data_IF_362760930653
#
_entry.id   IF_362760930653
#
_cell.length_a   1.000
_cell.length_b   1.000
_cell.length_c   1.000
_cell.angle_alpha   90.00
_cell.angle_beta   90.00
_cell.angle_gamma   90.00
#
_symmetry.space_group_name_H-M   'P 1'
#
loop_
_entity.id
_entity.type
_entity.pdbx_description
1 polymer ?
#
# COMPACT_ATOMS: atom_id res chain seq x y z
N UNK A 1 12.85 -7.46 18.80
CA UNK A 1 11.64 -7.67 18.28
C UNK A 1 10.77 -9.14 18.11
N UNK A 2 9.18 -8.79 17.77
CA UNK A 2 9.30 -10.60 17.27
C UNK A 2 10.24 -11.23 16.43
N UNK A 3 10.39 -12.21 16.87
CA UNK A 3 11.43 -12.90 15.92
C UNK A 3 10.95 -13.12 14.59
N UNK A 4 9.75 -12.95 14.24
CA UNK A 4 9.14 -13.45 13.08
C UNK A 4 9.43 -12.34 12.03
N UNK A 5 9.16 -11.39 12.03
CA UNK A 5 9.59 -9.90 11.31
C UNK A 5 10.83 -9.45 10.64
N UNK A 6 12.00 -10.24 11.58
CA UNK A 6 13.41 -9.70 11.61
C UNK A 6 13.41 -11.07 10.78
N UNK A 7 13.13 -12.18 10.51
CA UNK A 7 12.94 -13.54 9.69
C UNK A 7 12.31 -13.16 8.63
N UNK A 8 11.23 -12.47 8.33
CA UNK A 8 10.69 -11.98 6.89
C UNK A 8 11.21 -11.15 6.69
N UNK A 9 11.98 -10.43 7.01
CA UNK A 9 13.10 -8.89 6.16
C UNK A 9 14.06 -9.47 5.86
N UNK A 10 14.75 -10.01 6.75
CA UNK A 10 15.92 -10.95 6.58
C UNK A 10 16.40 -10.91 4.56
N UNK A 11 15.77 -11.86 4.40
CA UNK A 11 15.88 -12.52 3.20
C UNK A 11 15.86 -11.17 1.90
N UNK A 12 14.69 -10.40 2.27
CA UNK A 12 14.21 -8.78 1.63
C UNK A 12 15.77 -7.95 1.35
N UNK A 13 16.00 -7.61 2.81
CA UNK A 13 17.21 -6.83 2.52
C UNK A 13 18.68 -7.22 2.27
N UNK A 14 18.76 -8.77 2.34
CA UNK A 14 20.01 -9.24 1.83
C UNK A 14 19.73 -9.07 0.15
N UNK A 15 18.02 -9.43 -0.28
CA UNK A 15 18.75 -9.28 -2.19
C UNK A 15 18.15 -7.91 -1.91
N UNK A 16 18.25 -6.96 -1.84
CA UNK A 16 18.38 -5.58 -1.50
C UNK A 16 19.72 -5.24 -1.74
N UNK A 17 20.50 -5.23 -1.02
CA UNK A 17 21.99 -5.06 -0.77
C UNK A 17 22.65 -5.71 -2.41
N UNK A 18 22.36 -6.67 -2.41
CA UNK A 18 22.97 -7.33 -3.81
C UNK A 18 22.46 -6.68 -4.69
N UNK A 19 21.45 -6.27 -5.04
CA UNK A 19 20.85 -5.36 -6.46
C UNK A 19 21.13 -3.98 -6.43
N UNK A 20 21.53 -3.55 -5.38
CA UNK A 20 21.42 -2.00 -5.34
C UNK A 20 22.85 -1.16 -4.80
N UNK A 21 23.28 -2.34 -4.05
CA UNK A 21 24.82 -2.31 -3.09
C UNK A 21 24.53 -1.29 -1.70
N UNK A 22 23.22 -1.24 -1.72
CA UNK A 22 22.99 -0.55 0.45
C UNK A 22 21.45 -1.28 0.50
N UNK A 23 21.53 -1.80 1.57
CA UNK A 23 19.98 -2.46 2.11
C UNK A 23 19.86 -1.46 2.93
N UNK A 24 17.92 -1.29 3.03
CA UNK A 24 17.28 -0.56 3.62
C UNK A 24 17.87 -0.84 5.47
N UNK A 25 17.81 -0.19 6.24
CA UNK A 25 18.23 -0.49 7.89
C UNK A 25 17.01 -0.71 8.56
N UNK A 26 17.11 -2.15 9.52
CA UNK A 26 16.23 -2.03 10.21
C UNK A 26 16.46 -1.06 11.81
N UNK A 27 15.71 0.53 12.12
CA UNK A 27 15.99 0.76 13.31
C UNK A 27 15.17 0.52 14.27
N UNK A 28 15.66 0.48 15.88
CA UNK A 28 14.48 -0.50 16.85
C UNK A 28 13.79 1.36 16.99
N UNK A 29 12.57 1.31 17.57
CA UNK A 29 12.01 2.42 17.98
C UNK A 29 11.28 2.49 19.06
N UNK A 30 11.15 3.47 19.78
CA UNK A 30 11.10 3.76 20.94
C UNK A 30 9.44 5.05 20.99
N UNK A 31 8.38 4.22 21.08
CA UNK A 31 7.26 5.26 21.65
C UNK A 31 6.58 5.18 22.56
N UNK A 32 6.51 6.49 23.14
CA UNK A 32 5.59 6.63 24.64
C UNK A 32 4.32 5.59 25.01
N UNK A 33 3.75 5.33 23.41
CA UNK A 33 1.75 4.66 24.09
C UNK A 33 2.56 3.06 23.78
N UNK A 34 3.77 2.65 23.61
CA UNK A 34 3.81 0.95 23.41
C UNK A 34 4.72 0.81 24.07
N UNK A 35 4.77 0.75 25.35
CA UNK A 35 5.47 0.17 26.85
C UNK A 35 6.50 -1.12 26.47
N UNK A 36 5.45 -1.99 26.24
CA UNK A 36 6.48 -3.67 26.26
C UNK A 36 6.53 -3.94 24.70
N UNK A 37 6.60 -3.31 23.46
CA UNK A 37 7.09 -3.44 22.33
C UNK A 37 7.92 -3.53 21.63
N UNK A 38 8.67 -4.06 21.45
CA UNK A 38 10.11 -3.78 20.74
C UNK A 38 9.09 -3.18 19.22
N UNK A 39 8.52 -1.91 19.18
CA UNK A 39 8.78 -0.99 17.46
C UNK A 39 10.05 -1.42 16.91
N UNK A 40 10.09 -0.81 15.43
CA UNK A 40 11.13 -0.95 14.58
C UNK A 40 10.54 0.21 13.44
N UNK A 41 11.52 0.89 13.14
CA UNK A 41 11.42 1.58 11.52
C UNK A 41 12.59 0.61 10.43
N UNK A 42 11.96 1.44 9.44
CA UNK A 42 12.90 0.99 7.96
C UNK A 42 13.54 2.27 7.48
N UNK A 43 14.57 2.37 7.47
CA UNK A 43 15.24 3.55 6.92
C UNK A 43 15.51 3.13 5.50
N UNK A 44 15.04 3.82 4.46
CA UNK A 44 14.83 3.46 3.22
C UNK A 44 16.34 4.18 2.40
N UNK A 45 16.54 3.46 1.92
CA UNK A 45 17.93 4.03 1.10
C UNK A 45 17.74 4.88 -0.35
N UNK A 46 18.58 5.78 -0.84
CA UNK A 46 18.54 6.61 -2.29
C UNK A 46 17.83 6.03 -3.59
N UNK A 47 18.26 5.07 -3.55
CA UNK A 47 17.21 4.38 -4.67
C UNK A 47 16.33 4.51 -4.60
N UNK A 48 15.10 5.09 -3.51
CA UNK A 48 13.81 5.11 -3.67
C UNK A 48 13.26 6.98 -3.82
N UNK A 49 14.81 7.51 -4.19
CA UNK A 49 14.38 9.16 -4.54
C UNK A 49 13.38 9.28 -5.53
N UNK A 50 13.03 8.43 -6.68
CA UNK A 50 12.14 8.67 -7.51
C UNK A 50 11.44 9.06 -6.85
N UNK A 51 10.17 10.17 -7.36
CA UNK A 51 9.01 10.55 -6.77
C UNK A 51 7.63 9.44 -6.68
N UNK A 52 7.85 8.63 -7.61
CA UNK A 52 7.16 7.44 -7.71
C UNK A 52 7.11 6.71 -6.63
N UNK A 53 8.30 6.23 -6.18
CA UNK A 53 8.65 5.03 -5.43
C UNK A 53 8.71 5.48 -4.17
N UNK A 54 8.68 6.42 -3.66
CA UNK A 54 8.98 7.12 -2.29
C UNK A 54 7.56 7.90 -1.81
N UNK A 55 6.47 8.06 -0.95
CA UNK A 55 5.42 8.87 -0.14
C UNK A 55 5.94 10.43 -0.36
N UNK A 56 5.46 11.27 -1.75
CA UNK A 56 5.69 12.18 -1.81
C UNK A 56 4.47 12.81 -0.70
N UNK A 57 5.17 14.13 0.42
CA UNK A 57 4.77 14.70 1.17
C UNK A 57 3.94 16.08 0.86
N UNK A 58 4.42 16.38 -0.65
CA UNK A 58 3.39 17.96 -1.26
C UNK A 58 2.48 17.99 -0.94
N UNK A 59 1.07 17.18 -1.16
CA UNK A 59 0.03 17.06 -0.41
C UNK A 59 -0.39 17.50 0.65
N UNK A 60 0.59 17.61 1.72
CA UNK A 60 0.38 17.35 3.12
C UNK A 60 0.87 18.72 3.86
N UNK A 61 1.50 19.70 2.67
CA UNK A 61 1.71 21.24 2.58
C UNK A 61 1.17 22.28 3.65
N UNK A 62 0.44 22.29 2.95
CA UNK A 62 -1.07 22.59 3.82
C UNK A 62 -1.79 22.67 5.38
N UNK A 63 -0.62 21.32 5.99
CA UNK A 63 -1.22 20.67 6.78
C UNK A 63 0.00 20.35 8.04
N UNK A 64 0.42 21.57 8.74
CA UNK A 64 1.09 21.15 9.98
C UNK A 64 1.74 20.84 10.55
N UNK A 65 0.08 20.69 11.24
CA UNK A 65 -0.04 19.61 12.32
C UNK A 65 0.13 18.05 11.53
N UNK A 66 0.26 17.81 10.20
CA UNK A 66 -0.02 16.22 9.94
C UNK A 66 1.60 15.91 10.14
N UNK A 67 2.73 16.72 10.12
CA UNK A 67 3.79 16.18 10.55
C UNK A 67 4.21 15.45 12.12
N UNK A 68 3.82 16.39 13.16
CA UNK A 68 3.98 15.38 14.13
C UNK A 68 3.16 14.15 14.22
N UNK A 69 1.93 13.66 13.43
CA UNK A 69 0.90 12.69 13.78
C UNK A 69 1.38 11.71 13.03
N UNK A 70 1.88 11.74 11.84
CA UNK A 70 2.69 10.91 11.05
C UNK A 70 4.28 10.51 11.76
N UNK A 71 4.49 11.03 12.39
CA UNK A 71 5.84 11.53 13.58
C UNK A 71 5.44 10.04 14.66
N UNK A 72 4.11 10.59 14.50
CA UNK A 72 3.77 9.72 16.19
C UNK A 72 3.58 7.88 15.47
N UNK A 73 3.29 7.52 14.32
CA UNK A 73 2.80 6.60 13.75
C UNK A 73 4.17 5.84 12.91
N UNK A 74 4.95 6.69 13.39
CA UNK A 74 6.70 6.19 12.95
C UNK A 74 7.27 6.14 11.42
N UNK A 75 6.19 7.30 10.92
CA UNK A 75 7.16 7.97 9.94
C UNK A 75 7.92 9.14 9.98
N UNK A 76 9.20 8.66 9.75
CA UNK A 76 10.13 9.93 9.20
C UNK A 76 9.89 10.82 8.14
N UNK A 77 10.23 12.60 8.41
CA UNK A 77 9.38 13.55 7.18
C UNK A 77 10.40 14.72 7.69
N UNK A 78 11.96 14.61 7.60
CA UNK A 78 12.54 15.33 7.77
C UNK A 78 12.58 16.50 6.87
N UNK A 79 12.35 16.39 5.87
CA UNK A 79 12.85 17.48 4.58
C UNK A 79 11.49 18.65 3.71
N UNK A 80 10.45 17.98 4.52
CA UNK A 80 8.93 18.49 3.29
C UNK A 80 8.93 17.92 2.33
N UNK A 81 9.86 16.80 1.81
CA UNK A 81 9.77 16.51 0.10
C UNK A 81 9.35 14.87 0.40
N UNK A 82 9.94 14.12 0.97
CA UNK A 82 9.87 12.24 0.91
C UNK A 82 9.90 12.35 2.45
N UNK A 83 9.50 10.88 2.04
CA UNK A 83 9.58 9.59 3.85
C UNK A 83 10.35 9.04 3.18
N UNK A 84 11.57 8.76 4.20
CA UNK A 84 12.86 8.01 3.84
C UNK A 84 12.50 7.14 5.29
N UNK A 85 11.83 7.02 6.35
CA UNK A 85 11.63 6.16 7.46
C UNK A 85 10.25 6.36 7.61
N UNK A 86 10.12 4.97 7.24
CA UNK A 86 8.42 4.05 7.73
C UNK A 86 8.66 3.14 8.56
N UNK A 87 7.69 2.65 9.30
CA UNK A 87 7.08 1.93 10.56
C UNK A 87 6.94 0.69 9.56
N UNK A 88 7.86 -0.05 10.83
CA UNK A 88 7.36 -2.21 9.84
C UNK A 88 5.47 -2.40 10.12
N UNK A 89 5.21 -2.99 9.30
CA UNK A 89 3.89 -3.51 9.48
C UNK A 89 3.21 -3.93 11.07
N UNK A 90 4.03 -4.55 11.74
CA UNK A 90 3.94 -4.49 13.14
C UNK A 90 3.78 -3.73 14.00
N UNK A 91 4.60 -2.38 13.64
CA UNK A 91 4.78 -1.38 14.31
C UNK A 91 4.08 -0.33 14.25
N UNK A 92 3.58 -0.02 12.88
CA UNK A 92 2.61 0.61 11.91
C UNK A 92 1.44 0.23 12.82
N UNK A 93 0.74 -1.43 12.71
CA UNK A 93 -0.30 -1.68 13.04
C UNK A 93 -0.23 -1.49 15.03
N UNK A 94 0.71 -1.70 15.19
CA UNK A 94 0.00 -1.18 16.50
C UNK A 94 0.38 0.04 17.07
N UNK A 95 0.97 0.96 16.11
CA UNK A 95 0.41 2.32 15.97
C UNK A 95 -1.06 2.73 16.03
N UNK A 96 -1.49 2.36 14.74
CA UNK A 96 -2.78 2.02 14.40
C UNK A 96 -3.54 1.89 15.33
N UNK A 97 -3.95 0.95 16.14
CA UNK A 97 -4.86 0.58 17.10
C UNK A 97 -4.59 1.61 18.36
N UNK A 98 -3.54 1.62 18.35
CA UNK A 98 -2.99 3.19 19.63
C UNK A 98 -3.80 4.21 19.40
N UNK A 99 -3.68 4.44 18.06
CA UNK A 99 -4.33 6.08 17.78
C UNK A 99 -5.87 6.12 17.62
N UNK A 100 -6.11 5.08 16.97
CA UNK A 100 -7.86 5.20 16.14
C UNK A 100 -8.63 3.95 16.86
N UNK A 101 -8.40 3.32 17.78
CA UNK A 101 -9.02 2.28 18.15
C UNK A 101 -9.49 1.08 17.66
N UNK A 102 -8.87 1.15 15.94
CA UNK A 102 -9.74 -0.12 14.84
C UNK A 102 -10.73 0.56 14.14
N UNK A 103 -10.81 1.75 14.35
CA UNK A 103 -12.19 2.64 13.79
C UNK A 103 -11.98 2.92 12.31
N UNK A 104 -10.74 3.53 11.74
CA UNK A 104 -9.83 3.50 10.59
C UNK A 104 -8.66 2.79 10.30
N UNK A 105 -8.47 3.12 9.10
CA UNK A 105 -7.23 2.98 8.89
C UNK A 105 -7.31 1.25 7.90
N UNK A 106 -6.58 1.44 6.92
CA UNK A 106 -5.87 -0.40 6.58
C UNK A 106 -4.20 -0.94 7.24
N UNK A 107 -4.81 -2.03 7.80
CA UNK A 107 -3.69 -2.51 8.39
C UNK A 107 -2.72 -3.19 7.42
N UNK A 108 -1.63 -3.41 7.73
CA UNK A 108 -0.28 -3.71 7.37
C UNK A 108 0.01 -5.64 7.95
N UNK A 109 0.04 -6.17 6.06
CA UNK A 109 0.69 -7.84 6.95
C UNK A 109 1.48 -7.80 5.89
N UNK A 110 2.42 -8.94 5.95
CA UNK A 110 3.45 -9.53 5.45
C UNK A 110 2.67 -10.21 4.50
N UNK A 111 2.73 -11.10 3.06
CA UNK A 111 2.24 -11.81 2.13
C UNK A 111 3.72 -12.17 1.36
N UNK A 112 3.72 -13.55 2.09
CA UNK A 112 4.85 -14.43 1.42
C UNK A 112 4.94 -14.88 0.50
N UNK A 113 5.24 -14.75 -0.76
CA UNK A 113 4.63 -15.77 -1.88
C UNK A 113 6.35 -15.44 -3.03
N UNK A 114 7.06 -16.54 -3.38
CA UNK A 114 8.14 -16.92 -4.25
C UNK A 114 7.44 -16.32 -5.83
N UNK A 115 7.29 -15.14 -5.92
CA UNK A 115 6.86 -14.41 -7.16
C UNK A 115 7.65 -13.37 -7.75
N UNK A 116 8.06 -12.85 -8.61
CA UNK A 116 8.39 -11.31 -8.85
C UNK A 116 6.88 -10.54 -9.22
N UNK A 117 5.98 -11.16 -8.98
CA UNK A 117 4.73 -9.87 -8.65
C UNK A 117 3.75 -10.42 -7.78
N UNK A 118 3.09 -9.77 -7.22
CA UNK A 118 1.93 -10.57 -6.22
C UNK A 118 0.83 -10.98 -7.00
N UNK A 119 0.32 -12.30 -6.30
CA UNK A 119 -0.70 -12.79 -7.03
C UNK A 119 -2.03 -11.68 -6.97
N UNK A 120 -3.00 -11.31 -7.99
CA UNK A 120 -3.73 -10.42 -7.79
C UNK A 120 -4.58 -10.80 -7.02
N UNK A 121 -5.38 -11.61 -7.11
CA UNK A 121 -6.57 -12.31 -6.49
C UNK A 121 -6.25 -12.27 -4.69
N UNK A 122 -5.34 -12.91 -4.52
CA UNK A 122 -4.57 -12.68 -3.00
C UNK A 122 -4.70 -11.02 -2.34
N UNK A 123 -4.00 -10.84 -3.47
CA UNK A 123 -4.01 -9.01 -3.33
C UNK A 123 -5.05 -8.61 -3.08
N UNK A 124 -5.91 -8.33 -4.35
CA UNK A 124 -7.38 -7.93 -3.83
C UNK A 124 -7.98 -8.25 -2.57
N UNK A 125 -7.72 -9.91 -2.60
CA UNK A 125 -8.83 -10.26 -1.35
C UNK A 125 -8.35 -9.22 -0.32
N UNK A 126 -7.24 -9.44 0.30
CA UNK A 126 -6.39 -8.72 1.51
C UNK A 126 -7.08 -7.05 1.74
N UNK A 127 -6.80 -6.04 0.75
CA UNK A 127 -7.38 -5.46 0.68
C UNK A 127 -8.90 -5.14 0.05
N UNK A 128 -9.66 -5.69 0.23
CA UNK A 128 -11.22 -6.30 0.72
C UNK A 128 -11.55 -5.94 2.10
N UNK A 129 -10.25 -7.25 2.63
CA UNK A 129 -10.41 -6.98 4.23
C UNK A 129 -9.78 -5.98 4.84
N UNK A 130 -9.45 -4.88 4.15
CA UNK A 130 -9.16 -3.98 4.94
C UNK A 130 -7.46 -4.02 5.48
N UNK A 131 -7.01 -4.85 4.63
CA UNK A 131 -5.38 -4.98 5.07
C UNK A 131 -4.54 -4.96 3.59
N UNK A 132 -3.51 -3.60 3.72
CA UNK A 132 -3.05 -3.31 2.72
C UNK A 132 -1.55 -4.65 2.60
N UNK A 133 -1.39 -5.64 1.74
CA UNK A 133 -0.21 -6.61 1.38
C UNK A 133 1.15 -5.97 1.01
N UNK A 134 1.91 -6.91 2.00
CA UNK A 134 3.53 -6.33 1.77
C UNK A 134 3.96 -6.91 1.23
N UNK A 135 4.61 -7.35 0.47
CA UNK A 135 5.04 -8.33 -0.60
C UNK A 135 6.85 -9.01 -0.23
N UNK A 136 6.77 -9.96 0.12
CA UNK A 136 8.05 -10.41 0.67
C UNK A 136 7.91 -11.73 0.18
N UNK A 137 9.66 -12.36 -0.27
CA UNK A 137 9.89 -13.60 -0.76
C UNK A 137 10.50 -14.56 0.27
N UNK A 138 10.89 -15.75 -0.22
CA UNK A 138 11.80 -16.67 0.59
C UNK A 138 13.10 -16.30 0.22
N UNK A 139 13.95 -17.01 1.61
CA UNK A 139 15.42 -16.60 1.06
C UNK A 139 15.93 -17.38 -0.28
N UNK A 140 15.14 -18.78 -0.45
CA UNK A 140 15.67 -19.53 -1.78
C UNK A 140 15.40 -18.58 -3.20
N UNK A 141 13.90 -18.38 -3.11
CA UNK A 141 13.40 -17.70 -4.19
C UNK A 141 14.86 -16.02 -4.32
N UNK A 142 14.58 -15.52 -3.72
CA UNK A 142 15.63 -14.13 -3.44
C UNK A 142 16.88 -14.60 -3.95
N UNK A 143 17.57 -16.01 -3.56
CA UNK A 143 19.19 -16.61 -3.71
C UNK A 143 19.44 -16.16 -5.48
N UNK A 144 17.86 -17.47 -5.77
CA UNK A 144 18.33 -17.82 -6.99
C UNK A 144 17.86 -16.59 -7.94
N UNK A 145 16.97 -15.47 -7.63
CA UNK A 145 16.55 -14.85 -8.69
C UNK A 145 17.66 -13.45 -8.41
N UNK A 146 18.44 -13.04 -7.70
CA UNK A 146 19.92 -12.61 -7.36
C UNK A 146 21.06 -13.10 -8.33
N UNK A 147 20.92 -14.46 -8.27
CA UNK A 147 21.99 -15.16 -8.97
C UNK A 147 21.73 -14.99 -10.77
N UNK A 148 20.68 -15.03 -10.86
CA UNK A 148 20.07 -15.15 -12.16
C UNK A 148 20.54 -13.57 -12.58
N UNK A 149 20.00 -12.49 -11.64
CA UNK A 149 20.11 -11.21 -12.25
C UNK A 149 21.51 -10.51 -12.49
N UNK A 150 22.70 -10.90 -11.81
CA UNK A 150 23.31 -10.66 -11.52
C UNK A 150 24.08 -11.32 -12.45
N UNK A 151 23.58 -12.56 -13.25
CA UNK A 151 24.50 -13.11 -14.42
C UNK A 151 23.84 -12.72 -16.08
N UNK A 152 22.84 -12.40 -15.99
CA UNK A 152 22.23 -11.67 -17.18
C UNK A 152 22.38 -10.37 -17.30
N UNK A 153 22.27 -9.60 -16.41
CA UNK A 153 22.03 -7.92 -16.49
C UNK A 153 20.52 -7.58 -16.37
N UNK A 154 19.70 -8.61 -16.18
CA UNK A 154 17.77 -8.36 -16.35
C UNK A 154 17.95 -8.30 -14.88
N UNK A 155 17.19 -7.71 -14.38
CA UNK A 155 17.19 -6.57 -13.06
C UNK A 155 15.68 -6.12 -12.73
N UNK A 156 15.02 -5.43 -13.50
CA UNK A 156 14.26 -4.78 -13.70
C UNK A 156 13.07 -5.36 -12.95
N UNK A 157 12.63 -6.67 -12.95
CA UNK A 157 11.38 -7.25 -12.49
C UNK A 157 11.89 -7.48 -10.77
N UNK A 158 12.22 -7.79 -10.21
CA UNK A 158 13.48 -8.02 -9.13
C UNK A 158 13.46 -6.70 -8.23
N UNK A 159 13.90 -5.77 -9.05
CA UNK A 159 14.47 -4.24 -8.60
C UNK A 159 12.57 -3.77 -8.66
N UNK A 160 11.73 -3.86 -9.43
CA UNK A 160 10.29 -3.66 -9.16
C UNK A 160 9.98 -3.63 -7.69
N UNK A 161 9.64 -5.54 -7.74
CA UNK A 161 9.77 -6.24 -6.56
C UNK A 161 9.86 -5.84 -5.39
N UNK A 162 11.51 -5.29 -5.32
CA UNK A 162 11.96 -4.99 -3.91
C UNK A 162 11.25 -3.62 -3.61
N UNK A 163 11.69 -2.70 -4.92
CA UNK A 163 10.77 -0.97 -4.16
C UNK A 163 9.52 -0.99 -3.99
N UNK A 164 8.77 -1.70 -4.74
CA UNK A 164 7.22 -2.02 -4.46
C UNK A 164 6.84 -2.26 -2.80
N UNK A 165 7.57 -2.83 -1.89
CA UNK A 165 7.59 -2.93 -0.35
C UNK A 165 7.99 -1.73 0.55
N UNK A 166 9.12 -0.74 -0.23
CA UNK A 166 9.12 0.65 0.55
C UNK A 166 7.61 1.50 -0.26
N UNK A 167 7.39 1.24 -1.10
CA UNK A 167 6.35 2.29 -2.10
C UNK A 167 5.02 1.75 -1.09
N UNK A 168 4.84 0.79 -0.67
CA UNK A 168 3.41 0.15 -0.11
C UNK A 168 3.43 0.80 1.32
N UNK A 169 4.92 0.81 2.39
CA UNK A 169 4.56 0.87 3.04
C UNK A 169 4.82 2.81 3.47
N UNK A 170 5.94 3.51 2.43
CA UNK A 170 5.45 5.15 2.49
C UNK A 170 4.35 5.64 2.03
N UNK A 171 3.98 5.12 1.01
CA UNK A 171 2.45 5.27 0.02
C UNK A 171 1.03 5.04 0.60
N UNK A 172 1.06 3.66 0.63
CA UNK A 172 -0.09 3.05 0.91
C UNK A 172 -0.35 3.42 2.07
N UNK A 173 0.48 2.79 3.15
CA UNK A 173 0.24 2.55 4.16
C UNK A 173 -0.63 3.95 5.00
N UNK A 174 0.67 5.29 4.46
CA UNK A 174 -0.10 6.68 4.85
C UNK A 174 -1.07 7.11 4.56
N UNK A 175 -1.13 6.96 3.12
CA UNK A 175 -2.69 7.17 2.42
C UNK A 175 -3.68 6.49 3.06
N UNK A 176 -3.75 5.57 3.67
CA UNK A 176 -5.11 4.87 4.02
C UNK A 176 -5.05 4.39 4.94
N UNK A 177 -4.32 4.67 6.20
CA UNK A 177 -4.29 4.88 7.67
C UNK A 177 -5.33 5.84 8.18
N UNK A 178 -6.24 6.59 7.88
CA UNK A 178 -7.35 7.58 8.16
C UNK A 178 -8.71 7.05 7.13
N UNK A 179 -8.90 6.22 6.21
CA UNK A 179 -10.37 5.65 5.64
C UNK A 179 -11.03 4.92 6.76
N UNK A 180 -12.20 5.76 6.86
CA UNK A 180 -13.14 4.88 7.58
C UNK A 180 -12.95 3.28 7.67
N UNK A 181 -13.32 2.73 8.39
CA UNK A 181 -13.43 1.21 8.61
C UNK A 181 -14.96 0.66 7.46
N UNK A 182 -16.37 1.73 8.49
CA UNK A 182 -17.16 1.54 7.46
C UNK A 182 -16.94 1.58 5.82
N UNK A 183 -16.02 3.02 5.53
CA UNK A 183 -16.24 2.90 3.45
C UNK A 183 -15.28 1.93 3.35
N UNK A 184 -14.13 1.22 3.81
CA UNK A 184 -13.61 0.08 3.41
C UNK A 184 -14.65 -0.99 2.47
N UNK A 185 -15.43 -1.25 3.81
CA UNK A 185 -16.76 -2.72 4.23
C UNK A 185 -17.87 -2.22 3.12
N UNK A 186 -18.27 -0.95 2.78
CA UNK A 186 -19.00 -0.48 1.60
C UNK A 186 -18.24 -0.87 0.20
N UNK A 187 -16.93 -0.77 0.36
CA UNK A 187 -16.30 -0.88 -0.94
C UNK A 187 -16.35 -2.40 -1.16
N UNK A 188 -15.82 -2.72 -0.24
CA UNK A 188 -15.67 -4.80 -0.61
C UNK A 188 -17.25 -4.67 -0.65
N UNK A 189 -18.04 -4.54 -0.04
CA UNK A 189 -19.48 -5.56 -0.18
C UNK A 189 -20.18 -5.05 -0.93
N UNK A 190 -19.90 -3.81 -2.12
CA UNK A 190 -20.25 -3.33 -3.40
C UNK A 190 -19.74 -4.03 -3.86
N UNK A 191 -18.05 -4.63 -4.45
CA UNK A 191 -17.24 -5.63 -5.21
C UNK A 191 -17.87 -6.69 -5.26
N UNK A 192 -17.93 -7.78 -4.09
CA UNK A 192 -18.72 -8.16 -3.65
C UNK A 192 -20.03 -8.51 -4.18
N UNK A 193 -21.08 -8.00 -3.62
CA UNK A 193 -22.10 -7.75 -4.85
C UNK A 193 -22.18 -8.18 -6.18
N UNK A 194 -21.49 -7.40 -6.76
CA UNK A 194 -21.37 -6.90 -8.29
C UNK A 194 -21.05 -7.54 -8.82
N UNK A 195 -20.28 -8.77 -8.82
CA UNK A 195 -18.72 -9.38 -9.32
C UNK A 195 -18.97 -10.83 -8.27
N UNK A 196 -20.03 -11.62 -7.67
CA UNK A 196 -19.70 -12.58 -6.77
C UNK A 196 -18.97 -13.84 -6.98
N UNK A 197 -19.48 -14.54 -8.30
CA UNK A 197 -18.58 -15.22 -8.93
C UNK A 197 -17.09 -15.70 -9.03
N UNK A 198 -17.10 -13.99 -9.81
CA UNK A 198 -15.61 -14.33 -9.82
C UNK A 198 -14.70 -13.72 -8.29
N UNK A 199 -15.72 -12.82 -7.38
CA UNK A 199 -15.16 -12.42 -5.88
C UNK A 199 -14.58 -13.79 -5.34
N UNK A 200 -15.29 -14.88 -5.15
CA UNK A 200 -15.64 -16.32 -4.58
C UNK A 200 -13.66 -16.66 -4.60
N UNK A 201 -13.33 -16.36 -6.35
CA UNK A 201 -12.46 -17.38 -6.55
C UNK A 201 -11.13 -16.55 -6.25
N UNK A 202 -11.13 -15.02 -5.34
CA UNK A 202 -9.89 -14.60 -5.28
C UNK A 202 -9.42 -14.84 -4.17
N UNK A 203 -9.87 -15.60 -3.26
CA UNK A 203 -9.21 -16.24 -2.01
C UNK A 203 -8.94 -17.37 -2.58
N UNK A 204 -9.23 -17.95 -2.88
CA UNK A 204 -8.29 -19.25 -3.49
C UNK A 204 -7.75 -18.93 -4.92
N UNK A 205 -7.07 -18.30 -5.10
CA UNK A 205 -5.70 -18.01 -5.68
C UNK A 205 -6.26 -17.28 -7.51
N UNK A 206 -7.02 -17.68 -7.82
CA UNK A 206 -8.20 -16.95 -9.06
C UNK A 206 -7.86 -15.40 -9.08
N UNK A 207 -7.23 -15.07 -10.58
CA UNK A 207 -6.84 -13.98 -10.56
C UNK A 207 -8.07 -13.06 -10.06
N UNK A 208 -7.49 -11.84 -9.55
CA UNK A 208 -8.43 -10.77 -10.07
C UNK A 208 -8.08 -9.78 -11.57
N UNK A 209 -9.66 -9.13 -11.93
CA UNK A 209 -9.34 -8.51 -12.69
C UNK A 209 -8.21 -6.97 -12.22
N UNK A 210 -7.35 -7.16 -13.66
CA UNK A 210 -6.61 -5.50 -13.39
C UNK A 210 -6.95 -4.06 -12.92
N UNK A 211 -8.24 -3.78 -13.78
CA UNK A 211 -9.50 -2.67 -13.62
C UNK A 211 -9.70 -2.47 -11.50
N UNK A 212 -9.96 -3.58 -11.05
CA UNK A 212 -9.75 -3.75 -9.77
C UNK A 212 -8.82 -3.18 -9.17
N UNK A 213 -7.71 -4.00 -9.19
CA UNK A 213 -6.26 -3.58 -9.03
C UNK A 213 -5.88 -2.34 -9.14
N UNK A 214 -6.52 -1.51 -10.33
CA UNK A 214 -6.24 -0.07 -10.62
C UNK A 214 -7.17 0.71 -9.60
N UNK A 215 -7.91 0.61 -9.29
CA UNK A 215 -9.32 1.38 -8.78
C UNK A 215 -8.59 1.43 -7.02
N UNK A 216 -8.20 0.25 -6.29
CA UNK A 216 -7.67 0.38 -5.38
C UNK A 216 -6.25 1.16 -4.96
N UNK A 217 -5.29 1.22 -5.84
CA UNK A 217 -4.17 1.28 -6.07
C UNK A 217 -4.14 2.45 -6.83
N UNK A 218 -4.82 3.14 -7.70
CA UNK A 218 -4.84 4.41 -8.21
C UNK A 218 -5.73 5.15 -7.83
N UNK A 219 -7.21 4.95 -8.32
CA UNK A 219 -8.31 5.71 -7.95
C UNK A 219 -8.36 6.00 -6.38
N UNK A 220 -8.49 5.21 -5.92
CA UNK A 220 -8.65 5.34 -4.45
C UNK A 220 -7.36 6.28 -3.64
N UNK A 221 -6.26 5.99 -4.11
CA UNK A 221 -4.90 6.82 -3.93
C UNK A 221 -5.58 7.93 -4.09
N UNK A 222 -5.71 8.78 -5.51
CA UNK A 222 -5.99 9.73 -5.89
C UNK A 222 -7.05 10.58 -5.37
N UNK A 223 -8.23 9.70 -4.66
CA UNK A 223 -9.56 10.20 -3.70
C UNK A 223 -8.85 10.49 -2.62
N UNK A 224 -7.85 9.96 -1.69
CA UNK A 224 -7.22 10.02 -0.39
C UNK A 224 -6.58 11.38 -0.61
N UNK A 225 -5.74 11.54 -1.63
CA UNK A 225 -4.76 12.67 -2.13
C UNK A 225 -5.78 13.89 -1.87
N UNK A 226 -6.85 13.93 -2.61
CA UNK A 226 -8.15 14.59 -3.30
C UNK A 226 -8.55 15.14 -1.45
N UNK A 227 -9.16 14.42 -0.63
CA UNK A 227 -9.71 14.40 0.83
C UNK A 227 -8.45 15.38 1.30
N UNK A 228 -7.24 14.80 1.28
CA UNK A 228 -6.25 15.41 2.01
C UNK A 228 -5.58 16.82 2.00
N UNK A 229 -5.67 16.66 0.54
CA UNK A 229 -5.57 18.19 -0.07
C UNK A 229 -7.19 19.37 0.61
N UNK A 230 -8.05 18.75 0.99
CA UNK A 230 -9.26 19.45 1.62
C UNK A 230 -9.50 19.82 3.06
N UNK A 231 -8.51 18.47 4.14
CA UNK A 231 -8.73 18.70 5.47
C UNK A 231 -8.09 19.21 5.81
N UNK A 232 -8.62 20.40 6.54
CA UNK A 232 -7.95 21.35 7.91
C UNK A 232 -6.97 20.44 8.74
N UNK A 233 -7.34 19.31 9.57
CA UNK A 233 -7.09 18.36 10.59
C UNK A 233 -7.32 17.08 9.80
N UNK A 234 -6.30 15.97 10.95
CA UNK A 234 -6.22 14.89 10.38
C UNK A 234 -8.20 14.40 11.13
N UNK A 235 -9.17 14.65 12.22
CA UNK A 235 -10.19 14.62 12.78
C UNK A 235 -10.65 14.86 11.36
N UNK A 236 -10.74 15.82 10.51
CA UNK A 236 -11.74 16.32 9.56
C UNK A 236 -11.54 14.66 8.15
N UNK A 237 -10.55 14.20 8.05
CA UNK A 237 -10.33 12.97 7.53
C UNK A 237 -11.53 11.91 6.83
N UNK A 238 -11.70 11.33 7.73
CA UNK A 238 -12.42 11.15 7.67
C UNK A 238 -14.15 11.20 7.46
N UNK A 239 -14.24 12.44 8.12
CA UNK A 239 -15.68 13.69 7.88
C UNK A 239 -15.77 13.31 6.23
N UNK A 240 -14.51 14.10 5.79
CA UNK A 240 -14.96 14.58 4.55
C UNK A 240 -14.89 13.42 3.31
N UNK A 241 -14.21 12.37 3.75
CA UNK A 241 -13.98 11.11 3.06
C UNK A 241 -15.40 10.32 2.85
N UNK A 242 -16.27 9.99 3.91
CA UNK A 242 -17.17 9.59 4.15
C UNK A 242 -18.47 10.32 4.08
N UNK A 243 -18.61 11.69 3.66
CA UNK A 243 -19.25 12.73 3.37
C UNK A 243 -20.43 12.26 2.04
N UNK A 244 -21.61 12.01 2.23
CA UNK A 244 -22.01 11.36 1.01
C UNK A 244 -22.12 11.50 -0.60
N UNK A 245 -21.67 12.89 -0.56
CA UNK A 245 -21.15 13.80 -2.15
C UNK A 245 -19.76 13.16 -2.23
N UNK A 246 -18.83 12.86 -1.93
CA UNK A 246 -17.19 12.67 -1.87
C UNK A 246 -17.58 10.70 -1.91
N UNK A 247 -17.86 10.10 -0.47
CA UNK A 247 -18.10 9.16 -0.68
C UNK A 247 -18.48 8.59 -2.25
N UNK A 248 -19.83 8.85 -2.37
CA UNK A 248 -20.64 8.59 -3.70
C UNK A 248 -19.85 8.67 -5.34
N UNK A 249 -18.92 9.77 -5.40
CA UNK A 249 -17.68 10.00 -6.73
C UNK A 249 -17.46 9.01 -6.27
N UNK A 250 -16.67 8.51 -5.21
CA UNK A 250 -15.84 7.33 -5.07
C UNK A 250 -16.20 5.82 -5.68
N UNK A 251 -17.83 5.65 -4.86
CA UNK A 251 -17.97 4.50 -5.69
C UNK A 251 -19.29 4.77 -7.33
N UNK A 252 -19.12 5.40 -7.85
CA UNK A 252 -18.98 6.17 -9.24
C UNK A 252 -17.84 5.92 -9.93
N UNK A 253 -16.90 6.11 -9.32
CA UNK A 253 -15.47 5.29 -10.08
C UNK A 253 -15.45 4.05 -10.18
N UNK A 254 -15.99 3.53 -8.82
CA UNK A 254 -15.96 1.89 -8.74
C UNK A 254 -16.85 1.17 -9.55
N UNK A 255 -18.24 1.77 -9.69
CA UNK A 255 -19.20 1.41 -10.39
C UNK A 255 -18.60 1.60 -11.79
N UNK A 256 -17.60 2.62 -12.48
CA UNK A 256 -17.46 2.48 -14.24
C UNK A 256 -16.59 1.27 -13.94
N UNK A 257 -14.92 0.84 -13.11
CA UNK A 257 -14.44 0.08 -12.73
C UNK A 257 -15.21 -1.65 -13.01
N UNK A 258 -16.16 -1.41 -12.34
CA UNK A 258 -17.21 -2.69 -12.47
C UNK A 258 -17.44 -2.96 -13.73
N UNK A 259 -18.55 -2.20 -14.23
CA UNK A 259 -18.56 -2.00 -15.83
C UNK A 259 -17.46 -2.33 -16.99
N UNK A 260 -16.03 -1.66 -16.88
CA UNK A 260 -14.80 -2.53 -17.31
C UNK A 260 -14.65 -3.70 -17.06
N UNK A 261 -14.93 -3.86 -16.23
CA UNK A 261 -14.29 -5.51 -15.41
C UNK A 261 -15.26 -6.55 -16.54
N UNK A 262 -16.74 -6.39 -16.59
CA UNK A 262 -17.80 -6.93 -17.26
C UNK A 262 -17.55 -6.99 -18.40
N UNK A 263 -16.99 -5.78 -19.08
CA UNK A 263 -16.49 -5.77 -20.67
C UNK A 263 -15.03 -6.11 -20.64
N UNK A 264 -14.58 -7.47 -19.72
CA UNK A 264 -13.33 -7.71 -20.11
C UNK A 264 -11.88 -6.70 -20.04
N UNK A 265 -11.91 -5.90 -19.85
CA UNK A 265 -11.00 -4.86 -20.07
C UNK A 265 -9.53 -5.56 -19.18
N UNK A 266 -9.87 -5.67 -17.89
CA UNK A 266 -8.87 -6.38 -16.56
C UNK A 266 -8.49 -7.50 -17.07
N UNK A 267 -8.53 -8.31 -17.65
CA UNK A 267 -8.23 -9.45 -17.90
C UNK A 267 -7.87 -10.08 -18.81
N UNK A 268 -5.96 -9.44 -18.50
CA UNK A 268 -4.85 -9.30 -19.49
C UNK A 268 -4.07 -10.41 -18.94
N UNK A 269 -3.50 -11.00 -19.94
CA UNK A 269 -2.77 -12.29 -19.53
C UNK A 269 -1.55 -12.09 -18.86
N UNK A 270 -0.53 -10.65 -19.35
CA UNK A 270 0.68 -10.23 -18.24
C UNK A 270 0.42 -10.08 -17.17
N UNK A 271 -0.81 -9.40 -15.96
CA UNK A 271 -0.82 -9.17 -15.13
C UNK A 271 -0.51 -7.45 -15.09
N UNK A 272 -0.11 -7.50 -16.49
CA UNK A 272 0.56 -5.32 -16.02
C UNK A 272 -0.65 -4.74 -16.75
N UNK A 273 -0.78 -3.96 -15.82
CA UNK A 273 -1.74 -2.72 -16.11
C UNK A 273 -1.45 -1.79 -17.32
N UNK A 274 -0.18 -1.92 -17.90
CA UNK A 274 0.45 -0.76 -18.82
C UNK A 274 -0.30 -1.40 -20.42
N UNK A 275 -0.59 -2.82 -20.55
CA UNK A 275 -1.43 -3.78 -21.39
C UNK A 275 -2.92 -3.58 -21.22
N UNK A 276 -3.15 -3.40 -20.27
CA UNK A 276 -5.14 -2.93 -20.16
C UNK A 276 -5.01 -1.95 -21.73
N UNK A 277 -6.44 -2.33 -22.19
CA UNK A 277 -7.06 -0.95 -22.75
C UNK A 277 -6.94 0.22 -21.98
N UNK A 278 -6.95 1.55 -22.45
CA UNK A 278 -7.37 2.86 -21.85
C UNK A 278 -8.74 2.64 -21.02
N UNK A 279 -8.18 2.61 -19.48
CA UNK A 279 -9.80 3.25 -18.91
C UNK A 279 -10.25 4.41 -18.79
N UNK A 280 -11.94 4.57 -18.79
CA UNK A 280 -12.31 5.61 -18.23
C UNK A 280 -11.64 6.74 -17.63
N UNK A 281 -11.31 7.72 -17.65
CA UNK A 281 -10.98 8.98 -17.08
C UNK A 281 -11.61 9.54 -16.34
N UNK A 282 -11.37 9.82 -14.57
CA UNK A 282 -11.94 9.96 -13.42
C UNK A 282 -11.33 10.98 -12.83
N UNK A 283 -12.22 12.05 -12.21
CA UNK A 283 -11.62 13.12 -11.59
C UNK A 283 -12.98 13.43 -10.35
N UNK A 284 -11.89 13.79 -8.84
CA UNK A 284 -12.80 13.85 -7.64
C UNK A 284 -12.99 15.49 -7.44
N UNK A 285 -14.09 15.83 -7.37
CA UNK A 285 -14.45 17.22 -7.13
C UNK A 285 -14.83 16.82 -5.09
N UNK A 286 -13.64 17.19 -4.66
CA UNK A 286 -14.14 17.18 -2.73
C UNK A 286 -14.54 18.47 -2.33
N UNK A 287 -15.57 17.81 -1.90
CA UNK A 287 -16.31 19.36 -1.17
C UNK A 287 -16.27 18.97 0.30
#
# INVERSE_FOLDING_TARGET
MRRDEENLLGPWLWAFEKLFGEAPKVLPWTHPQCENGSLHQLQLPAVFDPPELAGRTGHFKHMPTMIPIVRAMGFDWPDGQFIHIVPTPESFNAMLRATNAGSYGYELAYMQSDSETLPTGPWLAMYLGGTIPIHVASEAFYKKKVAKALKSGAVDLLQFHLLSTGHDLSVHALNYHLIPRSSITAIRDHIYGSIPERASEWADGGAAPLTLTYFLDNDLNRFCYAVWCRSASIEQFGEIFSAPANLGQLMTVLDTRLEETRAGKGDVASGDTNDMPALAQTEFTIR
#
